data_IF_368000567467
#
_entry.id   IF_368000567467
#
_cell.length_a   1.000
_cell.length_b   1.000
_cell.length_c   1.000
_cell.angle_alpha   90.00
_cell.angle_beta   90.00
_cell.angle_gamma   90.00
#
_symmetry.space_group_name_H-M   'P 1'
#
loop_
_entity.id
_entity.type
_entity.pdbx_description
1 polymer ?
#
# COMPACT_ATOMS: atom_id res chain seq x y z
N UNK A 1 7.64 45.52 28.00
CA UNK A 1 8.00 45.35 26.40
C UNK A 1 7.04 43.75 26.08
N UNK A 2 6.24 43.83 25.08
CA UNK A 2 5.32 42.63 24.92
C UNK A 2 5.92 41.53 24.28
N UNK A 3 5.93 40.59 24.32
CA UNK A 3 5.95 39.52 23.98
C UNK A 3 5.32 39.41 22.57
N UNK A 4 5.72 39.89 21.42
CA UNK A 4 5.34 39.19 19.96
C UNK A 4 5.33 37.77 20.04
N UNK A 5 3.64 37.14 19.94
CA UNK A 5 3.61 35.87 20.08
C UNK A 5 4.55 35.10 19.71
N UNK A 6 5.29 34.46 19.62
CA UNK A 6 5.99 33.45 19.44
C UNK A 6 4.75 32.33 18.39
N UNK A 7 5.68 32.37 16.83
CA UNK A 7 4.91 31.86 15.81
C UNK A 7 4.19 30.45 15.66
N UNK A 8 5.37 29.44 16.30
CA UNK A 8 4.79 28.21 17.06
C UNK A 8 5.90 28.30 18.39
N UNK A 9 5.03 27.17 18.58
CA UNK A 9 6.16 26.22 20.74
C UNK A 9 7.43 25.28 19.55
N UNK A 10 8.49 26.59 19.92
CA UNK A 10 9.82 26.04 19.60
C UNK A 10 10.69 26.60 20.60
N UNK A 11 11.88 26.33 21.02
CA UNK A 11 12.78 27.05 20.61
C UNK A 11 13.25 27.89 19.73
N UNK A 12 14.16 29.28 20.36
CA UNK A 12 14.38 29.92 19.15
C UNK A 12 16.22 30.43 19.20
N UNK A 13 16.76 30.31 18.63
CA UNK A 13 18.21 30.50 18.34
C UNK A 13 18.39 32.08 18.63
N UNK A 14 19.60 32.88 18.36
CA UNK A 14 19.86 34.23 18.12
C UNK A 14 19.16 34.52 16.74
N UNK A 15 19.73 33.72 15.95
CA UNK A 15 19.42 33.93 14.26
C UNK A 15 17.48 33.85 14.04
N UNK A 16 17.24 33.30 15.07
CA UNK A 16 15.78 32.88 15.02
C UNK A 16 15.30 31.59 14.35
N UNK A 17 16.26 30.75 14.58
CA UNK A 17 15.95 29.02 13.84
C UNK A 17 15.35 28.41 14.95
N UNK A 18 14.27 27.97 14.71
CA UNK A 18 13.57 26.94 15.20
C UNK A 18 14.38 25.51 15.71
N UNK A 19 13.73 25.32 16.92
CA UNK A 19 14.56 23.80 17.63
C UNK A 19 13.29 23.46 18.23
N UNK A 20 12.58 21.90 17.61
CA UNK A 20 11.31 20.95 18.61
C UNK A 20 11.85 19.81 18.58
N UNK A 21 12.55 19.06 19.24
CA UNK A 21 12.66 17.99 19.84
C UNK A 21 11.75 16.68 20.74
N UNK A 22 10.32 17.35 20.79
CA UNK A 22 9.61 16.52 21.48
C UNK A 22 8.25 17.34 21.09
N UNK A 23 7.25 16.77 21.04
CA UNK A 23 5.85 17.10 20.76
C UNK A 23 4.57 16.19 21.13
N UNK A 24 4.06 16.57 21.94
CA UNK A 24 2.58 15.32 22.47
C UNK A 24 2.01 15.56 21.41
N UNK A 25 1.53 14.24 21.34
CA UNK A 25 0.53 14.27 19.51
C UNK A 25 -0.62 14.92 20.17
N UNK A 26 -1.05 15.46 19.04
CA UNK A 26 -2.50 16.23 18.87
C UNK A 26 -3.15 15.20 19.11
N UNK A 27 -4.49 15.30 19.79
CA UNK A 27 -5.48 15.00 20.15
C UNK A 27 -6.44 14.20 18.95
N UNK A 28 -6.56 12.79 19.07
CA UNK A 28 -7.00 12.42 18.18
C UNK A 28 -8.41 11.21 18.54
N UNK A 29 -9.33 11.85 18.12
CA UNK A 29 -10.73 10.60 18.29
C UNK A 29 -10.47 9.54 17.44
N UNK A 30 -10.53 8.57 17.76
CA UNK A 30 -10.56 7.02 16.45
C UNK A 30 -11.79 7.36 16.07
N UNK A 31 -12.09 7.58 14.81
CA UNK A 31 -13.34 7.03 14.26
C UNK A 31 -13.59 5.95 13.93
N UNK A 32 -14.79 5.40 15.04
CA UNK A 32 -15.18 3.89 14.72
C UNK A 32 -15.55 3.72 13.33
N UNK A 33 -15.08 2.42 13.41
CA UNK A 33 -15.48 1.63 11.53
C UNK A 33 -16.83 1.63 11.95
N UNK A 34 -17.64 2.47 10.66
CA UNK A 34 -18.92 2.40 10.39
C UNK A 34 -19.31 1.09 10.13
N UNK A 35 -21.06 0.67 10.13
CA UNK A 35 -21.14 -1.07 9.24
C UNK A 35 -20.66 -0.70 8.25
N UNK A 36 -20.03 -1.78 7.28
CA UNK A 36 -20.03 -2.17 5.71
C UNK A 36 -21.13 -1.49 5.34
N UNK A 37 -21.37 -0.63 4.30
CA UNK A 37 -22.63 -0.62 3.37
C UNK A 37 -23.29 -1.80 3.56
N UNK A 38 -24.45 -1.74 3.36
CA UNK A 38 -25.27 -3.17 2.22
C UNK A 38 -24.30 -2.89 1.16
N UNK A 39 -24.12 -4.47 0.75
CA UNK A 39 -23.45 -4.61 -0.97
C UNK A 39 -24.92 -3.96 -1.93
N UNK A 40 -24.16 -2.98 -2.36
CA UNK A 40 -25.26 -2.11 -3.71
C UNK A 40 -25.19 -3.50 -4.80
N UNK A 41 -26.47 -3.28 -5.21
CA UNK A 41 -26.79 -4.21 -6.58
C UNK A 41 -25.65 -4.13 -7.30
N UNK A 42 -25.11 -3.49 -7.57
CA UNK A 42 -23.31 -2.96 -8.60
C UNK A 42 -22.83 -4.47 -7.90
N UNK A 43 -22.48 -3.98 -6.61
CA UNK A 43 -21.55 -4.83 -5.85
C UNK A 43 -22.00 -6.32 -6.03
N UNK A 44 -23.08 -6.29 -5.67
CA UNK A 44 -23.41 -8.34 -5.63
C UNK A 44 -23.56 -8.55 -7.29
N UNK A 45 -23.99 -7.95 -8.30
CA UNK A 45 -23.50 -8.29 -9.47
C UNK A 45 -22.13 -7.96 -9.93
N UNK A 46 -21.10 -7.38 -8.72
CA UNK A 46 -19.85 -7.53 -9.90
C UNK A 46 -19.34 -8.70 -9.03
N UNK A 47 -19.71 -9.08 -7.65
CA UNK A 47 -19.42 -10.53 -7.06
C UNK A 47 -20.36 -11.39 -7.91
N UNK A 48 -20.92 -11.65 -8.36
CA UNK A 48 -21.95 -12.67 -9.26
C UNK A 48 -20.55 -12.88 -10.41
N UNK A 49 -20.59 -12.00 -11.09
CA UNK A 49 -19.84 -11.68 -12.18
C UNK A 49 -18.10 -12.56 -11.68
N UNK A 50 -17.72 -11.38 -10.95
CA UNK A 50 -16.40 -12.37 -10.27
C UNK A 50 -16.56 -13.86 -10.01
N UNK A 51 -17.39 -14.28 -9.45
CA UNK A 51 -17.49 -15.89 -9.20
C UNK A 51 -17.88 -16.37 -10.46
N UNK A 52 -18.35 -15.70 -11.53
CA UNK A 52 -19.18 -16.68 -13.15
C UNK A 52 -17.67 -16.47 -13.50
N UNK A 53 -16.38 -15.76 -13.74
CA UNK A 53 -15.43 -15.73 -14.18
C UNK A 53 -14.45 -16.83 -13.35
N UNK A 54 -14.50 -16.28 -11.82
CA UNK A 54 -13.18 -17.73 -11.24
C UNK A 54 -14.23 -19.24 -11.60
N UNK A 55 -15.42 -19.08 -11.62
CA UNK A 55 -15.66 -20.66 -11.55
C UNK A 55 -15.50 -20.74 -13.01
N UNK A 56 -15.61 -20.04 -14.06
CA UNK A 56 -15.23 -20.51 -15.77
C UNK A 56 -13.73 -20.57 -15.61
N UNK A 57 -12.50 -19.82 -15.15
CA UNK A 57 -11.41 -19.73 -15.37
C UNK A 57 -10.79 -21.21 -14.64
N UNK A 58 -11.55 -21.59 -13.17
CA UNK A 58 -11.30 -22.66 -12.74
C UNK A 58 -11.65 -23.45 -13.05
N UNK A 59 -12.87 -24.39 -14.32
CA UNK A 59 -12.85 -25.15 -14.84
C UNK A 59 -12.40 -25.03 -16.23
N UNK A 60 -12.05 -24.58 -16.53
CA UNK A 60 -11.22 -24.39 -18.40
C UNK A 60 -9.35 -23.98 -17.72
N UNK A 61 -8.84 -23.95 -16.34
CA UNK A 61 -7.60 -24.00 -16.21
C UNK A 61 -6.57 -24.68 -16.54
N UNK A 62 -7.08 -26.01 -16.18
CA UNK A 62 -5.94 -27.30 -16.95
C UNK A 62 -6.26 -27.41 -18.59
N UNK A 63 -7.41 -27.22 -19.07
CA UNK A 63 -7.42 -27.68 -20.57
C UNK A 63 -6.43 -26.15 -21.32
N UNK A 64 -6.76 -24.91 -20.61
CA UNK A 64 -6.00 -23.74 -21.27
C UNK A 64 -4.27 -24.10 -21.05
N UNK A 65 -4.01 -24.62 -19.85
CA UNK A 65 -2.66 -25.02 -19.00
C UNK A 65 -1.58 -25.96 -20.21
N UNK A 66 -2.82 -26.94 -20.72
CA UNK A 66 -2.32 -28.07 -21.05
C UNK A 66 -2.15 -27.47 -22.98
N UNK A 67 -3.04 -26.77 -23.52
CA UNK A 67 -3.06 -26.45 -24.64
C UNK A 67 -2.18 -25.52 -25.21
N UNK A 68 -2.07 -24.56 -24.30
CA UNK A 68 -0.98 -23.28 -24.05
C UNK A 68 0.48 -24.30 -24.00
N UNK A 69 0.54 -24.70 -23.41
CA UNK A 69 2.12 -26.09 -23.51
C UNK A 69 2.27 -26.43 -24.62
N UNK A 70 1.16 -26.97 -25.03
CA UNK A 70 1.00 -27.77 -26.29
C UNK A 70 1.38 -26.93 -27.71
N UNK A 71 0.39 -25.32 -27.67
CA UNK A 71 0.78 -24.45 -28.85
C UNK A 71 2.47 -24.09 -28.55
N UNK A 72 2.83 -23.76 -27.33
CA UNK A 72 4.32 -23.40 -27.04
C UNK A 72 5.50 -24.50 -27.81
N UNK A 73 5.02 -25.56 -28.11
CA UNK A 73 6.31 -26.11 -28.48
C UNK A 73 5.91 -26.65 -29.64
N UNK A 74 4.55 -26.48 -30.40
CA UNK A 74 4.00 -27.31 -31.78
C UNK A 74 3.74 -25.74 -32.84
N UNK A 75 3.47 -24.55 -32.33
CA UNK A 75 3.66 -23.62 -32.82
C UNK A 75 4.26 -22.48 -32.35
N UNK A 76 5.88 -22.67 -32.12
CA UNK A 76 6.92 -22.16 -31.60
C UNK A 76 7.28 -20.96 -32.97
N UNK A 77 7.65 -19.88 -32.07
CA UNK A 77 7.48 -19.07 -33.27
C UNK A 77 5.99 -18.44 -34.13
N UNK A 78 5.13 -18.70 -33.43
CA UNK A 78 3.73 -18.04 -33.89
C UNK A 78 2.78 -18.17 -32.72
N UNK A 79 2.51 -19.04 -31.66
CA UNK A 79 1.96 -18.73 -30.35
C UNK A 79 2.28 -17.70 -29.63
N UNK A 80 2.12 -16.76 -28.88
CA UNK A 80 1.84 -15.68 -28.28
C UNK A 80 2.16 -15.85 -26.80
N UNK A 81 0.70 -15.53 -26.29
CA UNK A 81 0.50 -15.62 -25.20
C UNK A 81 -1.14 -16.16 -24.81
N UNK A 82 -1.76 -16.04 -23.64
CA UNK A 82 -3.01 -16.62 -23.73
C UNK A 82 -3.86 -15.22 -22.95
N UNK A 83 -5.02 -14.85 -22.40
CA UNK A 83 -5.41 -14.11 -21.65
C UNK A 83 -7.08 -14.69 -21.36
N UNK A 84 -7.62 -14.41 -20.41
CA UNK A 84 -9.26 -14.08 -20.39
C UNK A 84 -9.57 -13.25 -20.57
N UNK A 85 -10.68 -13.43 -21.41
CA UNK A 85 -11.58 -12.32 -21.72
C UNK A 85 -12.60 -12.29 -20.55
N UNK A 86 -12.70 -11.28 -19.81
CA UNK A 86 -13.70 -11.31 -18.96
C UNK A 86 -14.88 -10.02 -18.82
N UNK A 87 -15.46 -9.83 -20.39
CA UNK A 87 -16.07 -8.78 -20.57
C UNK A 87 -17.15 -9.69 -21.34
N UNK A 88 -18.19 -9.43 -20.86
CA UNK A 88 -19.60 -10.14 -20.94
C UNK A 88 -19.33 -11.63 -20.65
N UNK A 89 -20.12 -12.30 -21.38
CA UNK A 89 -19.28 -14.22 -21.19
C UNK A 89 -18.39 -14.22 -21.21
N UNK A 90 -17.88 -14.75 -20.14
CA UNK A 90 -16.01 -15.22 -20.10
C UNK A 90 -15.57 -16.00 -20.94
N UNK A 91 -14.26 -15.79 -21.48
CA UNK A 91 -13.71 -16.46 -22.50
C UNK A 91 -12.13 -16.38 -22.56
N UNK A 92 -11.86 -17.00 -23.29
CA UNK A 92 -9.91 -17.52 -23.40
C UNK A 92 -9.99 -17.07 -24.82
N UNK A 93 -8.71 -16.47 -25.26
CA UNK A 93 -8.04 -15.53 -26.21
C UNK A 93 -6.90 -16.04 -26.11
N UNK A 94 -6.53 -17.06 -27.31
CA UNK A 94 -4.81 -17.40 -27.83
C UNK A 94 -4.40 -16.07 -28.72
N UNK A 95 -2.93 -16.03 -28.53
CA UNK A 95 -2.84 -14.76 -29.84
C UNK A 95 -1.52 -15.32 -29.85
N UNK A 96 -1.83 -14.92 -31.55
CA UNK A 96 -0.70 -15.54 -32.52
C UNK A 96 -0.55 -14.55 -33.32
N UNK A 97 0.87 -14.27 -33.70
CA UNK A 97 1.66 -13.81 -35.01
C UNK A 97 1.06 -13.74 -36.30
N UNK A 98 0.53 -15.14 -36.37
CA UNK A 98 -0.08 -15.55 -37.91
C UNK A 98 -1.15 -16.53 -38.04
N UNK A 99 -2.46 -16.05 -38.89
CA UNK A 99 -3.30 -17.56 -39.10
C UNK A 99 -3.73 -18.19 -37.72
N UNK A 100 -4.03 -17.12 -36.99
CA UNK A 100 -4.43 -17.87 -35.09
C UNK A 100 -5.69 -18.64 -35.28
N UNK A 101 -6.97 -17.96 -35.73
CA UNK A 101 -7.80 -18.32 -35.70
C UNK A 101 -7.88 -19.78 -36.29
N UNK A 102 -7.12 -20.07 -37.48
CA UNK A 102 -7.40 -21.28 -38.23
C UNK A 102 -6.26 -22.35 -37.43
N UNK A 103 -5.25 -21.57 -36.68
CA UNK A 103 -4.25 -22.26 -36.35
C UNK A 103 -5.10 -22.99 -34.54
N UNK A 104 -5.44 -22.17 -34.22
CA UNK A 104 -5.88 -22.79 -32.85
C UNK A 104 -7.29 -23.99 -33.58
N UNK A 105 -7.95 -23.66 -34.11
CA UNK A 105 -8.97 -24.80 -34.71
C UNK A 105 -8.45 -26.17 -35.01
N UNK A 106 -7.06 -26.08 -35.13
CA UNK A 106 -6.32 -27.62 -35.17
C UNK A 106 -6.11 -28.13 -33.75
N UNK A 107 -6.49 -27.75 -32.66
CA UNK A 107 -5.73 -28.15 -31.26
C UNK A 107 -7.24 -28.07 -30.33
N UNK A 108 -8.45 -27.23 -30.86
CA UNK A 108 -9.48 -27.44 -30.35
C UNK A 108 -10.84 -26.73 -30.59
N UNK A 109 -11.94 -27.29 -29.95
CA UNK A 109 -12.49 -26.70 -30.72
C UNK A 109 -13.92 -26.29 -29.47
N UNK A 110 -13.44 -25.45 -28.79
CA UNK A 110 -13.95 -25.83 -27.60
C UNK A 110 -14.52 -24.00 -27.79
N UNK A 111 -15.80 -24.28 -27.67
CA UNK A 111 -16.98 -22.96 -28.06
C UNK A 111 -16.27 -21.53 -27.62
N UNK A 112 -15.61 -21.21 -26.11
CA UNK A 112 -15.36 -20.30 -25.58
C UNK A 112 -13.88 -20.29 -25.59
N UNK A 113 -13.13 -20.85 -26.78
CA UNK A 113 -11.78 -20.53 -26.92
C UNK A 113 -11.44 -20.05 -28.78
N UNK A 114 -10.56 -18.42 -28.22
CA UNK A 114 -10.85 -18.04 -29.51
C UNK A 114 -9.42 -17.52 -29.78
N UNK A 115 -9.10 -17.06 -31.20
CA UNK A 115 -7.89 -16.50 -31.15
C UNK A 115 -7.54 -15.46 -32.13
N UNK A 116 -6.78 -14.85 -31.73
CA UNK A 116 -6.47 -13.26 -32.74
C UNK A 116 -5.52 -13.13 -33.16
N UNK A 117 -5.14 -12.54 -34.41
CA UNK A 117 -3.50 -12.16 -35.05
C UNK A 117 -3.11 -10.84 -33.59
N UNK A 118 -2.04 -11.03 -33.33
CA UNK A 118 -1.32 -9.99 -33.29
C UNK A 118 -0.10 -9.37 -33.72
N UNK A 119 0.55 -8.42 -33.43
CA UNK A 119 2.06 -7.56 -34.21
C UNK A 119 3.21 -8.03 -33.73
N UNK A 120 3.13 -8.00 -32.36
CA UNK A 120 4.08 -8.39 -31.29
C UNK A 120 4.71 -9.61 -30.57
N UNK A 121 5.50 -10.33 -30.35
CA UNK A 121 6.10 -11.66 -29.92
C UNK A 121 6.21 -11.13 -28.61
N UNK A 122 5.64 -12.22 -27.38
CA UNK A 122 5.94 -11.59 -26.25
C UNK A 122 7.57 -11.34 -25.77
N UNK A 123 8.76 -11.74 -26.34
CA UNK A 123 9.62 -11.82 -26.26
C UNK A 123 10.14 -10.39 -26.78
N UNK A 124 9.52 -9.96 -27.54
CA UNK A 124 9.72 -8.57 -28.59
C UNK A 124 8.94 -7.24 -27.40
N UNK A 125 8.18 -7.97 -26.75
CA UNK A 125 7.32 -6.65 -26.00
C UNK A 125 7.73 -6.78 -24.50
N UNK A 126 9.01 -7.92 -24.43
CA UNK A 126 9.43 -7.67 -23.03
C UNK A 126 10.87 -7.12 -23.16
N UNK A 127 11.22 -7.23 -24.26
CA UNK A 127 12.96 -6.49 -24.33
C UNK A 127 12.81 -4.76 -24.51
N UNK A 128 11.41 -4.74 -25.44
CA UNK A 128 10.93 -3.37 -25.38
C UNK A 128 10.00 -2.77 -24.12
N UNK A 129 9.36 -3.40 -23.08
CA UNK A 129 9.52 -2.47 -22.03
C UNK A 129 10.89 -2.70 -20.97
N UNK A 130 11.91 -3.67 -21.17
CA UNK A 130 12.97 -3.64 -19.95
C UNK A 130 13.48 -2.50 -21.21
N UNK A 131 13.95 -2.10 -21.92
CA UNK A 131 14.51 -1.32 -23.26
C UNK A 131 13.91 0.35 -22.13
N UNK A 132 12.53 0.42 -22.70
CA UNK A 132 11.97 1.68 -21.81
C UNK A 132 12.86 1.69 -20.34
N UNK A 133 12.53 0.97 -19.59
CA UNK A 133 13.29 0.66 -18.38
C UNK A 133 14.70 0.85 -17.92
N UNK A 134 15.77 0.39 -18.78
CA UNK A 134 16.72 0.71 -18.50
C UNK A 134 17.08 2.25 -19.15
N UNK A 135 16.37 2.49 -20.70
CA UNK A 135 16.65 3.40 -21.25
C UNK A 135 16.68 5.13 -20.23
N UNK A 136 15.75 4.94 -19.40
CA UNK A 136 14.93 5.99 -18.55
C UNK A 136 14.94 6.22 -16.95
N UNK A 137 15.16 4.84 -16.41
CA UNK A 137 14.86 4.54 -15.14
C UNK A 137 15.68 5.92 -14.50
N UNK A 138 17.03 6.48 -14.93
CA UNK A 138 18.10 6.85 -14.01
C UNK A 138 17.24 8.77 -14.00
N UNK A 139 16.56 8.93 -15.18
CA UNK A 139 16.06 9.94 -15.50
C UNK A 139 14.36 10.11 -14.61
N UNK A 140 14.59 8.97 -14.23
CA UNK A 140 13.16 8.93 -13.41
C UNK A 140 12.06 9.27 -13.88
N UNK A 141 11.82 9.32 -15.07
CA UNK A 141 10.41 9.80 -15.66
C UNK A 141 9.30 9.06 -15.14
N UNK A 142 9.69 7.48 -15.36
CA UNK A 142 8.99 6.42 -15.82
C UNK A 142 8.09 5.89 -14.32
N UNK A 143 7.12 5.89 -14.14
CA UNK A 143 6.28 5.67 -13.35
C UNK A 143 6.25 3.80 -13.22
N UNK A 144 5.82 3.58 -14.05
CA UNK A 144 5.53 1.79 -14.92
C UNK A 144 6.08 2.00 -16.16
N UNK A 145 5.85 0.68 -16.52
CA UNK A 145 6.52 0.06 -17.83
C UNK A 145 5.66 -1.78 -17.40
N UNK A 146 4.85 -2.15 -18.28
CA UNK A 146 3.86 -3.41 -18.54
C UNK A 146 3.83 -3.97 -19.89
N UNK A 147 3.47 -5.25 -20.05
CA UNK A 147 3.08 -5.49 -21.09
C UNK A 147 1.62 -6.27 -20.69
N UNK A 148 0.34 -5.40 -21.27
CA UNK A 148 -0.61 -5.71 -21.01
C UNK A 148 -1.87 -6.69 -21.90
N UNK A 149 -2.56 -7.53 -21.62
CA UNK A 149 -3.23 -7.93 -22.69
C UNK A 149 -3.56 -7.72 -24.29
N UNK A 150 -2.90 -6.29 -24.83
CA UNK A 150 -3.43 -5.71 -25.82
C UNK A 150 -2.03 -6.06 -26.95
N UNK A 151 -1.45 -6.44 -27.01
CA UNK A 151 0.06 -6.88 -27.66
C UNK A 151 0.65 -6.01 -27.80
N UNK A 152 0.77 -4.95 -26.34
CA UNK A 152 1.44 -3.44 -26.32
C UNK A 152 1.84 -3.35 -25.07
N UNK A 153 3.41 -2.11 -25.56
CA UNK A 153 3.71 -2.20 -23.98
C UNK A 153 3.25 -0.83 -23.19
N UNK A 154 3.03 -0.99 -22.43
CA UNK A 154 1.98 0.81 -21.82
C UNK A 154 3.66 1.08 -20.91
N UNK A 155 3.51 2.40 -21.02
CA UNK A 155 4.53 3.49 -20.09
C UNK A 155 4.23 4.25 -19.89
N UNK A 156 4.02 4.09 -18.48
CA UNK A 156 3.19 5.22 -17.41
C UNK A 156 4.39 6.42 -17.20
N UNK A 157 3.99 7.88 -17.65
CA UNK A 157 5.25 8.96 -18.17
C UNK A 157 4.87 9.98 -16.86
N UNK A 158 5.46 10.36 -15.92
CA UNK A 158 5.29 11.67 -14.75
C UNK A 158 5.67 12.69 -14.77
N UNK A 159 6.04 13.25 -16.32
CA UNK A 159 6.60 14.38 -17.01
C UNK A 159 5.70 14.53 -18.09
N UNK A 160 5.83 15.96 -18.38
CA UNK A 160 4.86 16.35 -19.77
C UNK A 160 5.52 16.14 -20.81
N UNK A 161 4.21 16.03 -21.53
CA UNK A 161 4.69 15.31 -23.00
C UNK A 161 5.83 15.92 -23.59
N UNK A 162 6.13 17.06 -23.55
CA UNK A 162 6.99 17.97 -24.11
C UNK A 162 8.46 17.90 -23.61
N UNK A 163 8.44 18.09 -22.06
CA UNK A 163 9.00 17.49 -21.33
C UNK A 163 10.46 15.84 -21.84
N UNK A 164 9.05 14.65 -21.80
CA UNK A 164 9.74 13.58 -22.42
C UNK A 164 10.16 13.52 -23.47
N UNK A 165 9.51 14.35 -24.57
CA UNK A 165 10.32 13.80 -25.68
C UNK A 165 11.31 14.51 -26.09
N UNK A 166 11.63 15.96 -25.61
CA UNK A 166 12.89 16.96 -25.30
C UNK A 166 14.34 15.81 -24.99
N UNK A 167 13.26 15.02 -23.51
CA UNK A 167 14.70 14.14 -23.13
C UNK A 167 15.37 12.99 -24.07
N UNK A 168 14.11 12.44 -25.19
CA UNK A 168 14.30 11.15 -25.71
C UNK A 168 15.24 11.99 -27.06
N UNK A 169 15.01 13.05 -27.72
CA UNK A 169 15.06 13.99 -28.31
C UNK A 169 16.95 14.04 -27.90
N UNK A 170 17.53 14.44 -26.76
CA UNK A 170 18.63 14.46 -26.14
C UNK A 170 19.20 13.54 -25.74
N UNK A 171 18.74 12.05 -25.50
CA UNK A 171 19.50 10.84 -25.58
C UNK A 171 19.65 10.11 -27.08
N UNK A 172 18.92 10.78 -28.32
CA UNK A 172 18.70 10.47 -29.69
C UNK A 172 18.51 9.02 -29.73
N UNK A 173 17.48 8.78 -28.64
CA UNK A 173 17.04 7.32 -28.97
C UNK A 173 15.34 7.22 -29.46
N UNK A 174 14.84 6.43 -30.22
CA UNK A 174 13.97 6.06 -30.57
C UNK A 174 12.85 5.22 -29.49
N UNK A 175 11.55 5.58 -29.50
CA UNK A 175 10.77 4.66 -29.03
C UNK A 175 10.07 3.40 -29.82
N UNK A 176 10.14 2.42 -29.35
CA UNK A 176 9.27 1.33 -30.11
C UNK A 176 8.19 1.53 -30.47
N UNK A 177 7.90 0.98 -31.57
CA UNK A 177 6.32 1.15 -31.99
C UNK A 177 5.23 -0.22 -31.08
N UNK A 178 5.50 -0.70 -30.39
CA UNK A 178 5.28 -1.33 -29.63
C UNK A 178 4.61 -0.54 -28.29
N UNK A 179 5.26 0.48 -27.96
CA UNK A 179 5.44 1.33 -26.55
C UNK A 179 4.36 2.29 -26.96
N UNK A 180 2.86 2.38 -26.16
CA UNK A 180 2.10 2.99 -25.88
C UNK A 180 2.66 3.70 -24.55
N UNK A 181 3.20 5.48 -24.72
CA UNK A 181 2.90 6.19 -23.81
C UNK A 181 1.46 6.65 -22.87
N UNK A 182 1.93 6.93 -21.89
CA UNK A 182 0.52 7.58 -20.88
C UNK A 182 1.22 8.46 -20.65
N UNK A 183 0.60 9.47 -20.39
CA UNK A 183 1.04 10.97 -19.80
C UNK A 183 -0.19 11.21 -18.93
N UNK A 184 -0.95 10.11 -18.59
CA UNK A 184 -2.31 10.71 -17.80
C UNK A 184 -2.36 10.39 -16.64
N UNK A 185 -0.82 10.25 -16.28
CA UNK A 185 -0.56 9.66 -14.80
C UNK A 185 -0.27 10.90 -14.07
N UNK A 186 -1.46 11.36 -12.42
CA UNK A 186 -1.21 12.67 -12.06
C UNK A 186 -0.36 12.16 -10.73
N UNK A 187 0.70 12.69 -10.28
CA UNK A 187 1.23 13.94 -10.71
C UNK A 187 1.96 14.17 -12.12
N UNK A 188 1.84 15.32 -12.86
CA UNK A 188 2.96 15.37 -13.10
C UNK A 188 4.14 16.72 -12.92
N UNK A 189 4.93 16.53 -13.07
CA UNK A 189 6.11 17.05 -12.56
C UNK A 189 7.64 17.96 -13.46
N UNK A 190 7.84 18.81 -13.30
CA UNK A 190 9.48 18.62 -14.05
C UNK A 190 10.29 17.69 -13.99
N UNK A 191 10.92 17.72 -15.09
CA UNK A 191 12.59 16.78 -14.72
C UNK A 191 13.66 16.97 -14.18
N UNK A 192 13.32 18.33 -14.00
CA UNK A 192 14.07 18.94 -12.60
C UNK A 192 13.47 20.23 -11.59
N UNK A 193 13.07 19.50 -10.45
CA UNK A 193 12.70 19.97 -9.19
C UNK A 193 13.34 20.13 -8.10
N UNK A 194 14.57 20.44 -7.77
CA UNK A 194 15.21 20.27 -6.63
C UNK A 194 14.15 21.12 -5.58
N UNK A 195 14.72 20.69 -4.28
CA UNK A 195 14.15 20.96 -2.92
C UNK A 195 15.16 22.54 -2.80
N UNK A 196 13.83 23.34 -2.35
CA UNK A 196 13.99 24.55 -2.41
C UNK A 196 14.20 25.34 -1.10
N UNK A 197 14.77 26.60 -0.49
CA UNK A 197 15.16 27.24 0.68
C UNK A 197 13.24 27.77 0.96
N UNK A 198 13.07 27.11 2.49
CA UNK A 198 11.90 27.59 3.28
C UNK A 198 11.03 28.65 2.61
N UNK A 199 11.95 30.23 2.68
CA UNK A 199 11.02 31.14 2.26
C UNK A 199 10.74 31.01 1.00
N UNK A 200 11.22 30.43 0.01
CA UNK A 200 10.42 30.14 -1.44
C UNK A 200 8.72 29.27 -1.93
N UNK A 201 9.17 28.59 -0.11
CA UNK A 201 8.47 27.39 -0.38
C UNK A 201 7.18 27.48 -0.25
N UNK A 202 5.96 27.14 -0.85
CA UNK A 202 4.59 27.04 -0.78
C UNK A 202 3.68 26.27 0.49
N UNK A 203 4.62 25.25 0.59
CA UNK A 203 3.86 24.12 1.56
C UNK A 203 4.98 24.78 3.15
N UNK A 204 5.49 25.95 2.91
CA UNK A 204 5.46 26.15 4.28
C UNK A 204 5.40 27.37 4.60
N UNK A 205 4.32 27.34 5.53
CA UNK A 205 3.58 28.61 6.21
C UNK A 205 4.67 29.64 6.03
N UNK A 206 3.97 31.00 5.77
CA UNK A 206 5.00 32.12 6.01
C UNK A 206 5.79 32.69 7.32
N UNK A 207 4.75 32.56 8.58
CA UNK A 207 4.88 32.51 9.86
C UNK A 207 5.93 31.64 10.09
N UNK A 208 6.09 30.28 9.29
CA UNK A 208 7.09 29.32 9.96
C UNK A 208 8.45 29.71 9.11
N UNK A 209 8.23 30.07 7.77
CA UNK A 209 9.38 29.62 6.42
C UNK A 209 10.29 30.79 7.42
N UNK A 210 10.46 31.82 7.99
CA UNK A 210 12.03 32.60 8.76
C UNK A 210 12.95 31.53 9.52
N UNK A 211 12.02 30.66 10.03
CA UNK A 211 12.39 30.10 11.13
C UNK A 211 12.93 28.23 11.10
N UNK A 212 12.94 28.32 9.78
CA UNK A 212 13.06 27.05 9.17
C UNK A 212 14.17 26.91 8.00
N UNK A 213 15.29 26.49 7.61
CA UNK A 213 16.20 26.27 6.59
C UNK A 213 15.42 26.18 5.47
N UNK A 214 14.94 24.83 5.88
CA UNK A 214 14.43 23.75 4.12
C UNK A 214 13.99 23.05 4.54
N UNK A 215 12.48 22.89 3.54
CA UNK A 215 11.87 21.71 3.95
C UNK A 215 11.98 21.14 2.97
N UNK A 216 12.36 19.91 2.83
CA UNK A 216 12.77 19.41 1.83
C UNK A 216 11.55 18.24 0.94
N UNK A 217 11.45 18.04 0.01
CA UNK A 217 10.40 17.00 -0.11
C UNK A 217 11.07 16.09 -1.66
N UNK A 218 10.74 15.23 -1.64
CA UNK A 218 10.96 14.28 -3.00
C UNK A 218 10.07 14.94 -3.68
N UNK A 219 11.04 15.13 -5.06
CA UNK A 219 10.46 15.74 -6.58
C UNK A 219 9.35 14.91 -7.11
N UNK A 220 9.12 14.09 -6.68
CA UNK A 220 8.38 12.67 -7.30
C UNK A 220 7.36 11.94 -6.32
N UNK A 221 6.25 11.75 -6.73
CA UNK A 221 5.76 10.07 -6.41
C UNK A 221 6.66 9.35 -5.79
N UNK A 222 6.29 8.64 -4.89
CA UNK A 222 7.30 7.25 -4.03
C UNK A 222 6.53 6.15 -5.49
N UNK A 223 5.82 6.04 -6.01
CA UNK A 223 5.44 4.65 -6.62
C UNK A 223 5.33 3.78 -5.35
N UNK A 224 4.75 2.37 -5.74
CA UNK A 224 4.69 1.05 -5.00
C UNK A 224 6.05 1.13 -4.14
N UNK A 225 5.44 1.01 -2.83
CA UNK A 225 6.42 1.02 -1.66
C UNK A 225 5.88 -0.62 -1.12
N UNK A 226 6.75 -0.90 -0.84
CA UNK A 226 6.94 -2.49 0.25
C UNK A 226 6.00 -2.28 1.01
N UNK A 227 4.81 -3.23 1.66
CA UNK A 227 4.27 -3.46 2.59
C UNK A 227 4.97 -3.09 4.16
N UNK A 228 5.90 -2.45 4.61
CA UNK A 228 6.77 -2.40 5.24
C UNK A 228 6.34 -1.49 6.53
N UNK A 229 5.76 -1.70 8.06
CA UNK A 229 5.26 -0.52 8.77
C UNK A 229 6.54 0.55 9.05
N UNK A 230 7.31 1.28 8.59
CA UNK A 230 7.80 2.05 9.27
C UNK A 230 7.65 2.86 9.61
N UNK A 231 8.82 3.29 10.82
CA UNK A 231 8.23 4.39 12.30
C UNK A 231 9.43 5.28 12.73
N UNK A 232 9.76 6.66 12.34
CA UNK A 232 11.16 7.62 12.73
C UNK A 232 10.17 9.08 13.64
N UNK A 233 11.12 9.17 14.23
CA UNK A 233 10.79 10.66 15.32
C UNK A 233 11.77 11.51 14.19
N UNK A 234 10.87 12.30 13.82
CA UNK A 234 11.07 13.77 13.21
C UNK A 234 11.10 14.84 14.05
N UNK A 235 12.28 15.06 14.03
CA UNK A 235 12.79 16.52 14.98
C UNK A 235 13.33 17.67 14.13
N UNK A 236 12.78 19.11 15.00
CA UNK A 236 13.78 20.18 13.97
C UNK A 236 14.81 20.34 15.05
N UNK A 237 15.96 20.99 14.10
CA UNK A 237 17.15 21.14 14.93
C UNK A 237 17.74 22.16 13.83
N UNK A 238 17.67 23.62 14.96
CA UNK A 238 18.63 25.05 14.13
C UNK A 238 18.00 25.22 12.71
N UNK A 239 16.54 25.29 12.37
CA UNK A 239 16.17 24.68 11.47
C UNK A 239 16.17 23.89 10.24
N UNK A 240 16.83 22.83 10.93
CA UNK A 240 16.53 21.68 9.95
C UNK A 240 15.97 20.16 10.08
N UNK A 241 15.29 19.60 9.58
CA UNK A 241 14.50 18.25 9.91
C UNK A 241 15.58 17.41 9.81
N UNK A 242 15.47 16.35 10.95
CA UNK A 242 16.49 15.50 11.32
C UNK A 242 15.34 14.33 11.98
N UNK A 243 15.93 13.14 11.69
CA UNK A 243 15.18 11.87 11.89
C UNK A 243 16.33 11.15 13.28
N UNK A 244 16.33 11.73 15.01
CA UNK A 244 16.22 11.75 16.31
C UNK A 244 16.93 10.10 15.89
N UNK A 245 15.75 9.30 16.06
CA UNK A 245 16.08 8.03 16.28
C UNK A 245 16.95 7.69 14.71
N UNK A 246 17.95 7.65 13.80
CA UNK A 246 18.38 7.51 12.63
C UNK A 246 19.63 8.40 12.72
N UNK A 247 20.24 7.93 13.54
CA UNK A 247 21.88 8.72 13.73
C UNK A 247 21.65 9.94 13.40
N UNK A 248 20.68 10.57 13.69
CA UNK A 248 20.45 12.28 13.33
C UNK A 248 20.42 12.79 12.46
N UNK A 249 20.24 11.62 11.06
CA UNK A 249 20.46 11.95 9.91
C UNK A 249 18.98 12.91 9.18
N UNK A 250 19.58 13.82 8.08
CA UNK A 250 18.42 14.94 7.68
C UNK A 250 17.70 14.05 6.73
N UNK A 251 16.40 14.08 7.36
CA UNK A 251 14.83 13.91 6.40
C UNK A 251 14.98 14.48 5.03
N UNK A 252 14.54 13.96 3.96
CA UNK A 252 13.72 14.67 2.95
C UNK A 252 12.25 13.78 3.25
N UNK A 253 11.23 14.73 2.71
CA UNK A 253 9.75 14.26 3.14
C UNK A 253 9.35 13.86 1.84
N UNK A 254 8.20 13.35 1.47
CA UNK A 254 7.48 12.39 0.56
C UNK A 254 7.05 13.93 -0.31
N UNK A 255 7.09 13.09 -1.85
CA UNK A 255 6.35 14.19 -2.45
C UNK A 255 4.92 14.32 -1.88
N UNK A 256 4.44 16.12 -2.15
CA UNK A 256 3.62 16.65 -1.71
C UNK A 256 2.94 16.71 -0.66
N UNK A 257 4.32 16.78 0.76
CA UNK A 257 4.06 17.26 2.15
C UNK A 257 4.05 18.16 2.19
N UNK A 258 2.89 18.87 3.30
CA UNK A 258 3.11 20.18 4.11
C UNK A 258 3.37 20.53 4.86
N UNK A 259 3.40 22.02 5.39
CA UNK A 259 3.68 21.91 6.59
C UNK A 259 2.27 22.96 7.31
N UNK A 260 2.01 23.56 8.13
CA UNK A 260 0.91 24.02 8.94
C UNK A 260 1.12 24.26 10.54
N UNK A 261 0.70 25.46 11.42
CA UNK A 261 0.35 24.88 12.30
C UNK A 261 -0.88 25.55 13.21
N UNK A 262 -1.13 24.01 13.97
CA UNK A 262 -2.13 23.79 14.83
C UNK A 262 -2.68 24.59 15.36
N UNK A 263 -3.89 24.27 15.99
CA UNK A 263 -4.78 25.15 16.81
C UNK A 263 -4.30 25.16 18.49
N UNK A 264 -3.18 24.42 18.68
CA UNK A 264 -2.50 24.52 19.61
C UNK A 264 -1.07 25.26 19.28
N UNK A 265 -0.81 25.45 18.71
CA UNK A 265 0.32 26.64 18.24
C UNK A 265 1.70 25.29 18.18
N UNK A 266 1.52 23.58 17.65
CA UNK A 266 2.50 23.43 16.99
C UNK A 266 2.61 23.09 15.68
N UNK A 267 3.94 22.80 15.07
CA UNK A 267 4.44 22.63 14.12
C UNK A 267 4.00 21.05 13.85
N UNK A 268 3.13 20.84 12.50
CA UNK A 268 2.89 20.05 12.57
C UNK A 268 3.22 19.30 11.00
N UNK A 269 2.49 18.09 10.04
CA UNK A 269 2.60 17.69 8.69
C UNK A 269 1.42 17.84 8.50
N UNK A 270 0.97 18.03 7.21
CA UNK A 270 -0.23 17.85 6.20
C UNK A 270 -1.39 19.30 6.33
N UNK A 271 -2.35 19.03 6.73
CA UNK A 271 -3.05 19.85 6.84
C UNK A 271 -3.92 19.69 7.98
N UNK A 272 -4.62 20.12 8.63
CA UNK A 272 -5.30 20.42 10.38
C UNK A 272 -6.25 19.59 10.04
N UNK A 273 -7.21 19.81 8.67
CA UNK A 273 -8.74 18.95 8.63
C UNK A 273 -8.03 17.34 8.60
N UNK A 274 -6.60 16.64 8.02
CA UNK A 274 -6.96 15.17 8.14
C UNK A 274 -6.48 14.67 9.44
N UNK A 275 -7.10 13.85 9.65
CA UNK A 275 -7.35 13.17 11.40
C UNK A 275 -5.76 12.58 11.83
N UNK A 276 -5.44 12.57 12.76
CA UNK A 276 -4.28 11.87 12.62
C UNK A 276 -3.13 12.34 12.46
N UNK A 277 -2.76 13.81 11.88
CA UNK A 277 -1.48 14.12 11.57
C UNK A 277 -0.26 14.19 12.81
N UNK A 278 0.80 13.93 12.50
CA UNK A 278 1.90 14.22 13.02
C UNK A 278 2.17 15.52 13.25
N UNK A 279 2.74 16.31 14.66
CA UNK A 279 3.45 17.37 15.20
C UNK A 279 5.33 16.91 14.77
N UNK A 280 5.77 18.06 14.58
CA UNK A 280 7.34 17.95 14.44
C UNK A 280 7.76 17.67 16.10
N UNK A 281 8.74 16.34 16.03
CA UNK A 281 9.04 16.08 17.28
C UNK A 281 8.45 14.90 18.03
N UNK A 282 7.22 14.42 16.86
CA UNK A 282 6.74 12.59 17.16
C UNK A 282 6.97 11.87 16.47
N UNK A 283 6.81 10.70 17.08
CA UNK A 283 7.27 9.75 16.08
C UNK A 283 6.16 9.69 14.50
N UNK A 284 6.55 9.55 13.46
CA UNK A 284 5.52 9.41 12.40
C UNK A 284 5.46 7.77 11.82
N UNK A 285 4.50 7.58 11.52
CA UNK A 285 4.68 5.89 10.82
C UNK A 285 4.33 6.19 9.03
N UNK A 286 4.64 5.29 8.54
CA UNK A 286 4.35 5.04 7.16
C UNK A 286 4.61 3.52 6.60
N UNK A 287 4.02 3.22 5.16
CA UNK A 287 4.49 1.87 4.84
C UNK A 287 5.65 2.47 3.72
N UNK A 288 6.77 1.30 4.02
CA UNK A 288 7.39 1.49 3.13
C UNK A 288 9.36 1.42 3.92
N UNK A 289 10.40 0.89 3.34
CA UNK A 289 11.36 1.24 3.73
C UNK A 289 12.17 2.99 4.07
N UNK A 290 12.76 2.75 5.00
CA UNK A 290 13.84 3.97 5.37
C UNK A 290 14.32 3.66 4.81
N UNK A 291 15.01 4.50 3.40
CA UNK A 291 16.52 4.30 2.74
C UNK A 291 17.22 5.94 3.00
N UNK A 292 18.42 5.31 2.62
CA UNK A 292 19.63 6.77 2.36
C UNK A 292 19.22 7.05 1.02
N UNK A 293 18.90 8.32 0.72
CA UNK A 293 18.97 8.89 -0.75
C UNK A 293 20.21 9.85 -0.81
N UNK A 294 20.28 9.01 -2.39
CA UNK A 294 21.90 9.65 -2.67
C UNK A 294 22.03 10.74 -4.22
N UNK A 295 21.10 10.89 -4.36
CA UNK A 295 20.53 11.80 -5.57
C UNK A 295 20.95 12.99 -5.32
N UNK A 296 22.64 13.78 -5.76
CA UNK A 296 23.00 14.86 -5.48
C UNK A 296 21.95 16.20 -6.01
N UNK A 297 20.52 16.31 -6.83
CA UNK A 297 19.93 17.21 -7.23
C UNK A 297 18.72 17.41 -5.82
N UNK A 298 18.59 15.76 -5.00
CA UNK A 298 18.03 16.09 -3.65
C UNK A 298 18.43 16.49 -2.66
N UNK A 299 19.67 15.54 -2.57
CA UNK A 299 21.03 15.94 -1.18
C UNK A 299 21.45 16.93 -1.33
N UNK A 300 21.90 17.79 -2.45
CA UNK A 300 22.78 18.46 -2.06
C UNK A 300 22.35 20.03 -1.63
N UNK A 301 21.15 20.49 -2.31
CA UNK A 301 20.45 21.57 -1.61
C UNK A 301 19.72 21.24 -0.14
N UNK A 302 19.99 20.16 0.36
CA UNK A 302 19.55 20.03 1.82
C UNK A 302 21.35 20.23 2.31
N UNK A 303 22.05 19.67 1.98
CA UNK A 303 23.58 19.69 3.09
C UNK A 303 24.23 21.23 2.22
N UNK A 304 23.55 22.11 1.97
CA UNK A 304 24.08 23.53 1.28
C UNK A 304 22.96 24.24 3.16
N UNK A 305 21.92 23.97 3.09
CA UNK A 305 21.29 24.63 4.40
C UNK A 305 21.80 24.33 5.93
N UNK A 306 22.12 22.94 5.43
CA UNK A 306 21.48 22.04 6.98
C UNK A 306 22.97 21.41 7.23
N UNK A 307 24.16 21.65 6.20
CA UNK A 307 25.63 21.46 6.48
C UNK A 307 25.70 19.46 5.96
N UNK A 308 26.77 18.91 5.98
CA UNK A 308 27.22 17.25 5.89
C UNK A 308 26.01 16.51 6.35
N UNK A 309 25.72 15.50 6.14
CA UNK A 309 24.97 14.77 6.84
C UNK A 309 25.05 13.75 5.47
N UNK A 310 24.01 12.28 6.59
CA UNK A 310 23.26 10.90 5.57
C UNK A 310 22.04 11.63 5.52
N UNK A 311 21.17 11.80 4.07
CA UNK A 311 19.81 11.86 3.86
C UNK A 311 18.80 10.74 4.02
N UNK A 312 17.90 10.96 4.10
CA UNK A 312 17.08 9.67 4.67
C UNK A 312 15.95 10.39 4.15
N UNK A 313 15.13 9.36 3.07
CA UNK A 313 13.57 9.38 2.88
C UNK A 313 12.47 8.76 3.57
N UNK A 314 11.73 9.65 4.23
CA UNK A 314 10.05 9.18 4.95
C UNK A 314 8.83 9.39 4.01
N UNK A 315 8.72 8.21 3.76
CA UNK A 315 7.32 8.30 2.82
C UNK A 315 6.05 8.54 3.56
N UNK A 316 6.17 8.92 4.52
CA UNK A 316 4.46 9.23 5.31
C UNK A 316 4.41 10.32 6.81
N UNK A 317 3.74 10.52 6.86
CA UNK A 317 3.66 11.50 7.64
C UNK A 317 2.32 11.60 8.61
N UNK A 318 1.98 10.45 9.33
CA UNK A 318 1.11 10.18 9.68
C UNK A 318 1.29 9.81 11.52
N UNK A 319 0.72 9.99 12.24
CA UNK A 319 1.14 10.50 14.08
C UNK A 319 1.24 8.64 14.16
N UNK A 320 2.06 8.30 14.42
CA UNK A 320 2.31 6.68 15.08
C UNK A 320 1.69 6.47 16.48
N UNK A 321 1.52 7.77 17.11
CA UNK A 321 0.31 7.75 18.26
C UNK A 321 -1.15 7.26 17.95
N UNK A 322 -1.63 8.63 16.83
CA UNK A 322 -2.74 8.70 16.24
C UNK A 322 -3.34 7.33 16.01
N UNK A 323 -2.38 6.86 15.09
CA UNK A 323 -2.77 4.98 14.07
C UNK A 323 -2.89 3.92 14.79
N UNK A 324 -1.96 3.79 16.42
CA UNK A 324 -1.80 3.12 17.00
C UNK A 324 -3.48 3.46 17.78
N UNK A 325 -4.15 4.27 17.89
CA UNK A 325 -5.51 4.28 19.26
C UNK A 325 -6.19 4.30 17.85
N UNK A 326 -6.10 4.67 16.32
CA UNK A 326 -7.22 4.09 15.87
C UNK A 326 -7.26 2.63 15.28
N UNK A 327 -5.92 1.82 15.10
CA UNK A 327 -5.64 0.17 15.30
C UNK A 327 -6.54 -0.44 16.42
N UNK A 328 -6.49 -0.08 17.43
CA UNK A 328 -7.10 -0.43 18.66
C UNK A 328 -8.86 -0.78 18.54
N UNK A 329 -8.76 0.88 18.14
CA UNK A 329 -10.90 1.18 17.62
C UNK A 329 -11.05 0.18 16.48
N UNK A 330 -10.34 0.40 15.17
CA UNK A 330 -10.50 -0.92 14.61
C UNK A 330 -10.68 -2.32 14.87
N UNK A 331 -9.52 -2.48 15.45
CA UNK A 331 -9.62 -4.09 16.24
C UNK A 331 -10.50 -4.48 17.52
N UNK A 332 -11.13 -3.33 18.03
CA UNK A 332 -12.23 -3.60 19.03
C UNK A 332 -13.32 -3.68 18.19
N UNK A 333 -13.75 -3.08 16.93
CA UNK A 333 -14.83 -2.91 16.49
C UNK A 333 -15.22 -3.89 15.51
N UNK A 334 -14.33 -4.64 14.72
CA UNK A 334 -14.23 -5.38 13.92
C UNK A 334 -14.40 -7.07 14.80
N UNK A 335 -13.58 -7.03 16.11
CA UNK A 335 -13.97 -8.17 16.73
C UNK A 335 -15.06 -8.76 16.90
N UNK A 336 -16.24 -7.32 17.63
CA UNK A 336 -17.36 -7.34 17.78
C UNK A 336 -18.10 -7.96 16.88
N UNK A 337 -18.01 -7.06 15.71
CA UNK A 337 -18.67 -7.49 14.44
C UNK A 337 -18.53 -9.39 14.19
N UNK A 338 -17.30 -9.71 14.25
CA UNK A 338 -17.29 -10.85 13.67
C UNK A 338 -17.58 -11.93 14.92
N UNK A 339 -17.46 -11.32 16.05
CA UNK A 339 -18.24 -12.35 17.22
C UNK A 339 -19.91 -12.70 17.43
N UNK A 340 -20.90 -11.30 16.48
CA UNK A 340 -21.84 -11.19 16.01
C UNK A 340 -22.03 -12.02 14.75
N UNK A 341 -21.24 -11.95 14.01
CA UNK A 341 -21.71 -12.32 12.51
C UNK A 341 -21.50 -13.90 12.48
N UNK A 342 -20.37 -14.19 13.15
CA UNK A 342 -19.63 -15.88 12.77
C UNK A 342 -20.42 -16.62 13.85
N UNK A 343 -20.74 -16.19 15.25
CA UNK A 343 -21.26 -16.89 16.56
C UNK A 343 -22.43 -16.81 16.69
N UNK A 344 -23.31 -15.56 16.00
CA UNK A 344 -24.45 -14.88 16.37
C UNK A 344 -24.68 -15.01 17.76
N UNK A 345 -23.78 -14.21 18.74
CA UNK A 345 -24.10 -13.37 19.86
C UNK A 345 -24.31 -12.25 19.55
N UNK A 346 -25.33 -11.56 20.39
CA UNK A 346 -25.94 -10.24 20.63
C UNK A 346 -24.89 -9.36 20.82
N UNK A 347 -25.53 -8.30 21.03
CA UNK A 347 -24.39 -7.21 21.14
C UNK A 347 -23.90 -6.89 22.67
N UNK A 348 -24.72 -7.37 23.82
CA UNK A 348 -24.41 -7.23 24.72
C UNK A 348 -23.70 -8.66 25.29
N UNK A 349 -23.80 -9.72 24.79
CA UNK A 349 -22.71 -10.72 25.02
C UNK A 349 -21.57 -10.64 24.46
N UNK A 350 -21.65 -9.94 23.02
CA UNK A 350 -20.31 -9.90 22.26
C UNK A 350 -19.61 -9.21 23.23
N UNK A 351 -20.28 -8.40 23.79
CA UNK A 351 -19.29 -7.08 24.75
C UNK A 351 -18.28 -7.66 25.80
N UNK A 352 -19.43 -8.65 26.70
CA UNK A 352 -19.16 -9.35 27.76
C UNK A 352 -17.80 -10.39 26.78
N UNK A 353 -17.84 -11.27 26.42
CA UNK A 353 -16.85 -12.19 25.50
C UNK A 353 -15.66 -11.26 25.47
N UNK A 354 -16.05 -10.34 24.77
CA UNK A 354 -14.38 -9.28 24.81
C UNK A 354 -13.57 -8.80 26.02
N UNK A 355 -14.26 -8.43 27.13
CA UNK A 355 -14.01 -8.12 28.23
C UNK A 355 -13.56 -9.12 28.93
N UNK A 356 -14.03 -10.11 29.29
CA UNK A 356 -13.65 -11.39 29.66
C UNK A 356 -12.22 -12.30 28.79
N UNK A 357 -12.26 -11.72 27.63
CA UNK A 357 -10.82 -12.06 27.20
C UNK A 357 -9.76 -11.42 27.55
N UNK A 358 -9.89 -10.27 27.00
CA UNK A 358 -8.90 -8.62 27.47
C UNK A 358 -8.52 -9.57 29.28
N UNK A 359 -9.30 -9.52 29.89
CA UNK A 359 -8.95 -9.44 31.45
C UNK A 359 -8.42 -10.63 31.03
N UNK A 360 -8.19 -12.03 30.20
CA UNK A 360 -7.80 -12.95 30.57
C UNK A 360 -6.06 -13.34 29.95
N UNK A 361 -6.20 -11.77 28.39
CA UNK A 361 -5.10 -11.95 27.96
C UNK A 361 -3.78 -10.10 28.65
N UNK A 362 -4.63 -9.58 29.54
CA UNK A 362 -3.95 -8.53 30.23
C UNK A 362 -2.79 -9.32 31.03
N UNK A 363 -2.46 -10.34 31.87
CA UNK A 363 -1.74 -10.90 32.37
C UNK A 363 -0.68 -12.10 31.51
N UNK A 364 -1.20 -12.40 30.43
CA UNK A 364 -0.05 -13.18 29.45
C UNK A 364 0.63 -13.03 29.01
N UNK A 365 1.63 -12.66 29.60
CA UNK A 365 3.20 -12.38 29.04
C UNK A 365 3.87 -13.33 28.37
N UNK A 366 4.44 -13.54 26.72
CA UNK A 366 5.05 -14.27 26.25
C UNK A 366 6.23 -14.07 26.17
N UNK A 367 7.41 -14.99 26.15
CA UNK A 367 8.76 -14.88 26.19
C UNK A 367 9.16 -15.89 24.82
N UNK A 368 9.84 -15.12 23.90
CA UNK A 368 9.61 -16.10 22.46
C UNK A 368 11.04 -17.06 22.79
N UNK A 369 11.17 -17.65 21.62
CA UNK A 369 12.32 -18.48 21.76
C UNK A 369 13.86 -18.27 22.02
N UNK A 370 13.94 -16.98 21.47
CA UNK A 370 15.39 -16.55 22.01
C UNK A 370 15.58 -15.28 23.01
N UNK A 371 14.25 -15.73 24.19
CA UNK A 371 14.41 -14.91 25.67
C UNK A 371 13.75 -13.54 24.93
N UNK A 372 13.31 -13.18 24.06
CA UNK A 372 12.61 -11.80 23.88
C UNK A 372 11.53 -11.78 24.25
N UNK A 373 10.67 -10.48 25.41
CA UNK A 373 9.41 -10.54 25.62
C UNK A 373 8.64 -10.33 23.95
N UNK A 374 7.64 -11.08 23.78
CA UNK A 374 6.64 -11.22 22.66
C UNK A 374 6.13 -9.74 22.69
N UNK A 375 5.33 -9.41 22.15
CA UNK A 375 4.46 -8.21 21.95
C UNK A 375 3.16 -9.20 22.62
N UNK A 376 2.42 -8.19 23.34
CA UNK A 376 1.39 -8.88 23.60
C UNK A 376 0.17 -9.10 22.87
N UNK A 377 -0.40 -10.29 22.99
CA UNK A 377 -1.93 -10.41 22.53
C UNK A 377 -3.04 -9.78 23.04
N UNK A 378 -3.67 -9.16 22.45
CA UNK A 378 -5.33 -8.93 22.75
C UNK A 378 -6.37 -9.59 22.48
N UNK A 379 -7.40 -9.25 22.83
CA UNK A 379 -8.95 -10.04 22.64
C UNK A 379 -9.08 -9.78 21.08
N UNK A 380 -8.75 -8.32 20.19
CA UNK A 380 -9.06 -8.27 19.09
C UNK A 380 -8.09 -9.33 18.14
N UNK A 381 -6.82 -10.00 18.21
CA UNK A 381 -6.02 -10.50 17.69
C UNK A 381 -6.64 -12.29 17.91
N UNK A 382 -6.91 -12.64 19.08
CA UNK A 382 -6.95 -13.85 19.45
C UNK A 382 -8.53 -14.12 18.56
N UNK A 383 -9.39 -12.93 18.51
CA UNK A 383 -11.02 -13.40 17.97
C UNK A 383 -10.64 -13.81 16.69
N UNK A 384 -9.84 -12.42 15.86
CA UNK A 384 -9.54 -12.50 14.50
C UNK A 384 -8.97 -13.31 13.58
N UNK A 385 -8.39 -14.22 14.95
CA UNK A 385 -7.41 -15.13 14.26
C UNK A 385 -8.22 -16.63 13.87
N UNK A 386 -7.73 -17.22 12.62
CA UNK A 386 -8.31 -18.24 12.05
C UNK A 386 -8.71 -19.23 13.28
N UNK A 387 -9.63 -20.05 13.57
CA UNK A 387 -9.40 -21.42 14.26
C UNK A 387 -8.63 -22.34 14.32
N UNK A 388 -8.00 -22.96 15.17
CA UNK A 388 -7.05 -24.07 14.77
C UNK A 388 -7.63 -24.88 13.77
N UNK A 389 -6.91 -25.52 12.71
CA UNK A 389 -7.61 -26.39 11.67
C UNK A 389 -8.13 -27.71 12.69
N UNK A 390 -8.91 -28.73 12.27
CA UNK A 390 -9.22 -29.06 12.76
C UNK A 390 -8.77 -30.51 12.01
N UNK A 391 -7.79 -31.15 12.86
CA UNK A 391 -6.81 -32.16 12.44
C UNK A 391 -7.47 -33.80 12.59
N UNK A 392 -8.26 -33.97 13.45
CA UNK A 392 -9.00 -35.33 13.37
C UNK A 392 -10.25 -35.03 13.08
N UNK A 393 -10.66 -36.49 12.01
CA UNK A 393 -12.57 -36.25 11.33
C UNK A 393 -13.26 -36.10 12.62
N UNK A 394 -12.90 -36.83 13.57
CA UNK A 394 -13.64 -37.42 14.39
C UNK A 394 -14.58 -35.83 15.30
N UNK A 395 -13.76 -34.94 15.20
CA UNK A 395 -14.47 -33.62 16.36
C UNK A 395 -15.24 -33.16 15.58
N UNK A 396 -15.49 -33.26 13.71
CA UNK A 396 -16.34 -32.67 12.81
C UNK A 396 -17.62 -33.45 12.92
N UNK A 397 -19.33 -32.86 13.04
CA UNK A 397 -20.31 -33.32 13.37
C UNK A 397 -20.87 -34.51 12.29
N UNK A 398 -21.73 -35.25 12.83
CA UNK A 398 -22.31 -36.59 12.10
C UNK A 398 -22.83 -36.17 10.96
N UNK A 399 -22.02 -36.75 10.21
CA UNK A 399 -22.71 -36.17 8.32
C UNK A 399 -21.88 -34.96 7.38
N UNK A 400 -20.90 -35.01 8.31
CA UNK A 400 -19.51 -33.76 8.11
C UNK A 400 -18.55 -34.63 7.38
N UNK A 401 -17.11 -33.87 6.51
CA UNK A 401 -16.49 -34.93 6.09
C UNK A 401 -15.11 -33.18 5.80
N UNK A 402 -14.12 -33.76 6.70
CA UNK A 402 -12.74 -33.38 6.46
C UNK A 402 -11.93 -32.54 5.43
N UNK A 403 -12.49 -31.07 5.41
CA UNK A 403 -11.59 -30.72 3.63
C UNK A 403 -11.00 -29.16 4.23
N UNK A 404 -10.01 -29.35 3.90
CA UNK A 404 -8.43 -28.15 4.31
C UNK A 404 -8.51 -27.54 5.34
N UNK A 405 -8.70 -28.76 6.64
CA UNK A 405 -8.66 -28.75 8.30
C UNK A 405 -10.21 -28.03 8.66
N UNK A 406 -10.99 -27.39 7.90
CA UNK A 406 -12.46 -27.83 8.52
C UNK A 406 -13.41 -28.81 8.03
N UNK A 407 -14.56 -28.72 9.20
CA UNK A 407 -15.51 -29.42 8.92
C UNK A 407 -16.55 -28.91 8.10
N UNK A 408 -16.55 -29.97 6.73
CA UNK A 408 -17.82 -29.18 5.34
C UNK A 408 -19.17 -30.13 5.68
N UNK A 409 -19.89 -29.34 6.13
CA UNK A 409 -21.38 -29.99 5.68
C UNK A 409 -21.65 -29.83 4.39
N UNK A 410 -23.07 -30.75 4.10
CA UNK A 410 -23.51 -29.95 2.89
C UNK A 410 -24.06 -28.82 2.94
N UNK A 411 -24.08 -28.16 3.90
CA UNK A 411 -24.97 -26.69 3.60
C UNK A 411 -23.36 -25.55 4.02
N UNK A 412 -22.41 -26.18 3.80
CA UNK A 412 -20.97 -25.26 4.04
C UNK A 412 -19.90 -25.63 4.81
N UNK A 413 -18.84 -25.47 5.48
CA UNK A 413 -18.09 -25.09 6.06
C UNK A 413 -18.44 -25.14 7.18
N UNK A 414 -18.63 -25.48 8.61
CA UNK A 414 -18.87 -25.36 9.90
C UNK A 414 -17.06 -25.26 10.25
N UNK A 415 -17.07 -24.16 10.92
CA UNK A 415 -15.76 -23.63 12.36
C UNK A 415 -16.49 -23.80 13.51
N UNK A 416 -15.87 -24.85 13.99
CA UNK A 416 -15.79 -25.24 15.51
C UNK A 416 -15.85 -23.59 16.42
N UNK A 417 -16.86 -23.87 17.54
CA UNK A 417 -16.88 -22.77 18.26
C UNK A 417 -15.15 -22.66 18.74
N UNK A 418 -14.74 -21.42 18.89
CA UNK A 418 -13.24 -21.58 19.78
C UNK A 418 -13.26 -21.65 21.36
N UNK A 419 -12.26 -22.51 22.14
CA UNK A 419 -12.33 -23.23 23.40
C UNK A 419 -12.81 -22.11 24.18
N UNK A 420 -12.05 -21.00 23.91
CA UNK A 420 -12.56 -19.85 24.62
C UNK A 420 -14.04 -19.55 24.88
N UNK A 421 -14.45 -19.19 23.82
CA UNK A 421 -15.58 -18.66 23.36
C UNK A 421 -16.84 -19.68 24.23
N UNK A 422 -16.44 -20.92 23.81
CA UNK A 422 -16.91 -22.24 24.68
C UNK A 422 -17.00 -21.93 26.18
N UNK A 423 -15.96 -21.62 27.06
CA UNK A 423 -15.55 -21.06 27.96
C UNK A 423 -16.66 -20.07 28.59
N UNK A 424 -16.23 -18.82 27.89
CA UNK A 424 -16.97 -17.31 28.40
C UNK A 424 -18.50 -18.08 28.08
N UNK A 425 -19.76 -18.96 27.19
CA UNK A 425 -20.77 -19.26 27.36
C UNK A 425 -21.12 -19.91 28.37
N UNK A 426 -20.15 -20.78 28.78
CA UNK A 426 -20.51 -21.65 30.11
C UNK A 426 -20.71 -20.78 31.14
N UNK A 427 -19.66 -19.85 31.56
CA UNK A 427 -19.76 -18.75 32.30
C UNK A 427 -20.51 -17.85 32.28
N UNK A 428 -20.85 -17.33 31.70
CA UNK A 428 -22.06 -16.04 31.14
C UNK A 428 -23.70 -16.62 31.21
N UNK A 429 -23.64 -18.00 31.65
CA UNK A 429 -24.84 -18.78 31.94
C UNK A 429 -25.36 -18.43 33.34
#
# INVERSE_FOLDING_TARGET
METLGQPFRAEFDERGLATILDAPPAESTPVQPGDPPPRTAEQIAADEQFQRVVDFQGRVSDDVAELSRRLEREERGNYVTVYYDNEGDPSVVFQFLRDGPETLRKYTQHPRFFAENVRWSMEQLQADARWMWETFREDRVLRSTGTGGGNQVTAEISVAAEEFRALVARKGVTIPESVELQFRAPPVVPLVNPPVPAARDEAVPAAVAPHIRIFPRHDRPAGPVNAIGSRVKVVLKDGCFRAADRDNSLVLFPFGANLFVDSESYLAFGDEEVPGYARVGETVQFMGSVNEVTEPELVDPIRAACGPGKVIKVEGLESAAARSEQQVSDGEVNAMRWLRDSYGLDEAQARRAYAWLEQRQAGRRQTGPDGVLMPPIGASMVIMSPPSPVMDPAICPPGSSLSFGLCRTPEGYLRPIPEWLAEFLEQDR
#
